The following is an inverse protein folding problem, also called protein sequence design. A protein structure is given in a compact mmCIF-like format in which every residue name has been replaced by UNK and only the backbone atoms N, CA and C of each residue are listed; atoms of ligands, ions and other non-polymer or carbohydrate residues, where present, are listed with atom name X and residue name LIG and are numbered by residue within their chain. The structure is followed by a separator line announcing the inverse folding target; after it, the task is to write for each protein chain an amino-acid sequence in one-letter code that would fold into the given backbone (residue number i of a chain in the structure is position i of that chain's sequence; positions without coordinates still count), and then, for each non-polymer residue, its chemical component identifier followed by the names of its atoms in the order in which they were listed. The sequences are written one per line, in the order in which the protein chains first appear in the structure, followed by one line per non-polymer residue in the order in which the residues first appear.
data_IF_370052142146
#
_entry.id   IF_370052142146
#
_cell.length_a   1.000
_cell.length_b   1.000
_cell.length_c   1.000
_cell.angle_alpha   90.00
_cell.angle_beta   90.00
_cell.angle_gamma   90.00
#
_symmetry.space_group_name_H-M   'P 1'
#
loop_
_entity.id
_entity.type
_entity.pdbx_description
1 polymer ?
#
# COMPACT_ATOMS: atom_id res chain seq x y z
N UNK A 1 6.44 -5.95 -3.44
CA UNK A 1 6.60 -7.28 -5.00
C UNK A 1 8.40 -7.94 -4.55
N UNK A 2 8.82 -8.76 -5.44
CA UNK A 2 9.69 -9.73 -5.33
C UNK A 2 10.31 -9.70 -6.46
N UNK A 3 11.68 -10.71 -6.53
CA UNK A 3 12.57 -10.37 -7.88
C UNK A 3 12.09 -10.98 -8.99
N UNK A 4 11.12 -12.02 -8.85
CA UNK A 4 10.59 -13.08 -9.75
C UNK A 4 8.90 -12.68 -9.61
N UNK A 5 8.18 -12.00 -8.52
CA UNK A 5 7.10 -11.59 -9.08
C UNK A 5 5.87 -10.36 -8.76
N UNK A 6 4.88 -9.93 -9.24
CA UNK A 6 4.19 -8.27 -8.86
C UNK A 6 3.18 -9.12 -8.55
N UNK A 7 2.96 -8.50 -7.46
CA UNK A 7 1.42 -8.83 -6.75
C UNK A 7 0.61 -7.48 -6.51
N UNK A 8 -0.55 -7.77 -7.08
CA UNK A 8 -1.70 -6.83 -7.13
C UNK A 8 -3.25 -7.55 -6.45
N UNK A 9 -3.53 -6.20 -5.51
CA UNK A 9 -5.54 -6.46 -5.11
C UNK A 9 -5.92 -5.96 -5.56
N UNK A 10 -6.80 -6.66 -5.77
CA UNK A 10 -8.26 -6.19 -6.55
C UNK A 10 -9.42 -6.29 -5.56
N UNK A 11 -10.85 -5.44 -6.36
CA UNK A 11 -11.85 -5.79 -5.56
C UNK A 11 -12.65 -5.70 -7.05
N UNK A 12 -13.39 -6.92 -6.91
CA UNK A 12 -14.91 -7.26 -7.71
C UNK A 12 -16.28 -7.04 -7.03
N UNK A 13 -16.25 -5.84 -7.01
CA UNK A 13 -17.40 -5.15 -6.52
C UNK A 13 -19.08 -5.86 -7.08
N UNK A 14 -19.15 -6.15 -8.63
CA UNK A 14 -20.24 -6.93 -8.84
C UNK A 14 -19.93 -8.62 -8.14
N UNK A 15 -19.20 -8.90 -8.23
CA UNK A 15 -19.54 -10.57 -6.96
C UNK A 15 -18.83 -10.52 -5.51
N UNK A 16 -18.29 -9.22 -5.14
CA UNK A 16 -17.94 -9.07 -3.58
C UNK A 16 -17.25 -9.83 -3.59
N UNK A 17 -16.13 -9.87 -4.02
CA UNK A 17 -14.32 -10.38 -3.75
C UNK A 17 -13.57 -9.78 -4.37
N UNK A 18 -12.46 -9.97 -3.29
CA UNK A 18 -11.02 -9.39 -3.25
C UNK A 18 -10.50 -10.39 -3.46
N UNK A 19 -9.63 -9.78 -4.20
CA UNK A 19 -8.43 -10.55 -5.11
C UNK A 19 -7.02 -10.25 -4.40
N UNK A 20 -6.52 -11.13 -4.66
CA UNK A 20 -4.62 -11.29 -4.55
C UNK A 20 -4.17 -12.15 -5.67
N UNK A 21 -3.42 -11.14 -6.75
CA UNK A 21 -2.97 -12.01 -7.81
C UNK A 21 -1.76 -12.15 -7.50
N UNK A 22 -0.42 -13.24 -8.35
CA UNK A 22 0.56 -13.10 -8.72
C UNK A 22 1.14 -13.35 -9.96
N UNK A 23 2.10 -12.39 -10.59
CA UNK A 23 2.61 -11.98 -11.72
C UNK A 23 3.68 -12.88 -11.82
N UNK A 24 4.28 -13.79 -12.79
CA UNK A 24 5.51 -13.50 -12.96
C UNK A 24 5.86 -12.18 -14.06
N UNK A 25 7.10 -11.41 -13.16
CA UNK A 25 7.91 -10.08 -13.27
C UNK A 25 8.22 -10.19 -14.67
N UNK A 26 8.60 -11.27 -15.55
CA UNK A 26 9.76 -11.36 -16.56
C UNK A 26 8.74 -10.94 -17.85
N UNK A 27 7.22 -11.37 -18.08
CA UNK A 27 6.65 -11.67 -19.23
C UNK A 27 4.96 -10.68 -18.58
N UNK A 28 5.21 -10.65 -17.55
CA UNK A 28 3.86 -10.43 -16.54
C UNK A 28 2.46 -10.61 -16.89
N UNK A 29 2.84 -12.79 -17.01
CA UNK A 29 1.75 -13.38 -16.93
C UNK A 29 1.23 -13.79 -15.69
N UNK A 30 -0.44 -14.09 -15.70
CA UNK A 30 -0.61 -14.36 -14.14
C UNK A 30 -0.52 -16.08 -14.16
N UNK A 31 0.54 -15.93 -12.76
CA UNK A 31 1.22 -17.36 -12.10
C UNK A 31 -0.22 -17.56 -11.36
N UNK A 32 -0.67 -17.16 -10.44
CA UNK A 32 -2.01 -17.40 -9.85
C UNK A 32 -2.83 -16.31 -9.37
N UNK A 33 -4.04 -16.87 -8.34
CA UNK A 33 -4.99 -15.79 -8.02
C UNK A 33 -5.50 -16.32 -6.83
N UNK A 34 -6.07 -15.57 -5.59
CA UNK A 34 -6.39 -16.05 -4.41
C UNK A 34 -7.58 -15.08 -3.76
N UNK A 35 -8.96 -15.41 -3.93
CA UNK A 35 -10.22 -14.66 -3.13
C UNK A 35 -9.70 -14.88 -1.49
N UNK A 36 -9.69 -13.49 -0.83
CA UNK A 36 -9.26 -13.24 0.21
C UNK A 36 -10.16 -12.90 0.91
N UNK A 37 -11.83 -12.69 0.37
CA UNK A 37 -13.21 -12.36 0.66
C UNK A 37 -13.11 -13.07 1.92
N UNK A 38 -13.63 -12.43 2.75
CA UNK A 38 -14.32 -13.21 4.45
C UNK A 38 -15.86 -12.93 4.42
N UNK A 39 -16.77 -13.47 4.22
CA UNK A 39 -17.83 -12.96 4.75
C UNK A 39 -18.04 -10.94 3.73
N UNK A 40 -18.31 -10.10 4.82
CA UNK A 40 -18.65 -8.99 4.87
C UNK A 40 -17.10 -8.31 4.03
N UNK A 41 -16.21 -8.57 4.29
CA UNK A 41 -14.60 -8.58 4.44
C UNK A 41 -14.19 -8.61 2.46
N UNK A 42 -14.24 -7.65 2.30
CA UNK A 42 -14.65 -8.09 0.44
C UNK A 42 -12.97 -7.08 -0.51
N UNK A 43 -12.62 -6.16 0.21
CA UNK A 43 -11.83 -4.95 0.27
C UNK A 43 -10.50 -5.11 0.64
N UNK A 44 -9.90 -5.40 -0.14
CA UNK A 44 -8.34 -5.89 0.36
C UNK A 44 -7.72 -4.35 0.55
N UNK A 45 -7.88 -3.70 1.22
CA UNK A 45 -7.85 -1.69 1.42
C UNK A 45 -6.17 -1.48 2.11
N UNK A 46 -5.35 -2.53 2.43
CA UNK A 46 -4.15 -2.78 2.13
C UNK A 46 -3.23 -3.25 2.16
N UNK A 47 -2.10 -3.08 1.57
CA UNK A 47 -0.88 -4.55 1.56
C UNK A 47 0.54 -4.14 1.41
N UNK A 48 1.23 -4.50 1.96
CA UNK A 48 2.65 -4.87 2.01
C UNK A 48 3.37 -5.78 2.07
N UNK A 49 4.74 -5.86 2.24
CA UNK A 49 5.45 -7.39 2.02
C UNK A 49 6.60 -7.06 3.17
N UNK A 50 6.62 -7.63 4.53
CA UNK A 50 7.39 -7.61 5.50
C UNK A 50 8.82 -8.52 5.14
N UNK A 51 8.74 -8.68 4.21
CA UNK A 51 10.26 -9.70 3.65
C UNK A 51 10.37 -11.06 4.09
N UNK A 52 9.00 -11.57 4.81
CA UNK A 52 8.89 -13.05 4.39
C UNK A 52 7.36 -13.19 4.30
N UNK A 53 6.16 -12.39 4.36
CA UNK A 53 4.90 -12.53 3.97
C UNK A 53 4.29 -10.92 3.89
N UNK A 54 3.21 -11.14 3.06
CA UNK A 54 2.56 -10.09 2.47
C UNK A 54 1.44 -9.89 3.97
N UNK A 55 1.17 -8.86 3.94
CA UNK A 55 0.28 -7.90 5.42
C UNK A 55 -0.76 -7.27 4.49
N UNK A 56 -1.72 -7.67 5.03
CA UNK A 56 -2.94 -7.47 3.78
C UNK A 56 -4.24 -6.52 4.89
N UNK A 57 -4.49 -5.64 5.13
CA UNK A 57 -6.07 -5.59 5.49
C UNK A 57 -6.88 -5.91 4.84
N UNK A 58 -7.83 -6.32 5.48
CA UNK A 58 -9.63 -6.51 4.58
C UNK A 58 -10.40 -5.80 5.39
N UNK A 59 -11.23 -4.71 4.90
CA UNK A 59 -12.36 -3.97 5.51
C UNK A 59 -13.46 -4.51 4.71
N UNK A 60 -14.45 -4.04 5.53
CA UNK A 60 -16.02 -3.83 4.86
C UNK A 60 -15.70 -2.58 4.37
N UNK A 61 -16.27 -2.57 3.08
CA UNK A 61 -16.58 -0.99 2.56
C UNK A 61 -17.31 0.04 2.90
N UNK A 62 -17.05 0.34 3.81
CA UNK A 62 -17.88 1.38 4.86
C UNK A 62 -16.72 1.93 5.76
N UNK A 63 -17.10 3.42 6.30
CA UNK A 63 -16.55 3.61 7.15
C UNK A 63 -16.72 3.47 8.59
N UNK A 64 -16.05 3.52 9.41
CA UNK A 64 -16.61 2.90 10.91
C UNK A 64 -16.59 1.45 11.48
N UNK A 65 -16.10 0.61 10.52
CA UNK A 65 -15.97 -0.67 10.54
C UNK A 65 -14.85 -1.61 10.96
N UNK A 66 -15.26 -2.25 11.39
CA UNK A 66 -13.53 -2.92 11.67
C UNK A 66 -12.76 -4.22 10.50
N UNK A 67 -11.51 -4.60 10.77
CA UNK A 67 -10.88 -4.71 9.48
C UNK A 67 -10.04 -6.35 9.85
N UNK A 68 -10.08 -6.66 9.10
CA UNK A 68 -8.75 -7.96 9.35
C UNK A 68 -8.06 -7.93 9.02
N UNK A 69 -6.61 -7.98 9.64
CA UNK A 69 -4.96 -8.08 9.68
C UNK A 69 -4.54 -9.25 9.08
N UNK A 70 -4.05 -10.03 7.73
CA UNK A 70 -3.73 -10.75 7.11
C UNK A 70 -2.26 -11.44 6.94
N UNK A 71 -2.14 -11.90 7.01
CA UNK A 71 -0.71 -12.32 6.58
C UNK A 71 -0.83 -13.54 6.12
N UNK A 72 -0.16 -13.26 4.14
CA UNK A 72 -0.49 -13.95 3.16
C UNK A 72 1.08 -14.50 2.57
N UNK A 73 1.39 -16.22 3.07
CA UNK A 73 2.57 -16.49 2.27
C UNK A 73 2.40 -15.74 0.77
N UNK A 74 3.62 -15.62 0.15
CA UNK A 74 3.86 -14.96 -1.19
C UNK A 74 3.98 -15.90 -2.10
N UNK A 75 4.17 -17.74 -1.61
CA UNK A 75 4.71 -18.48 -3.05
C UNK A 75 3.63 -19.35 -3.14
N UNK A 76 2.70 -19.37 -1.68
CA UNK A 76 1.01 -20.34 -2.31
C UNK A 76 0.26 -19.62 -1.95
N UNK A 77 0.22 -18.38 -1.59
CA UNK A 77 -0.97 -17.10 -1.27
C UNK A 77 -2.07 -17.45 -0.27
N UNK A 78 -1.50 -18.64 0.62
CA UNK A 78 -2.26 -19.06 1.53
C UNK A 78 -2.08 -17.88 2.70
N UNK A 79 -3.30 -17.31 2.85
CA UNK A 79 -4.28 -16.53 3.77
C UNK A 79 -4.38 -17.02 5.54
N UNK A 80 -4.13 -16.32 6.43
CA UNK A 80 -4.44 -16.37 7.62
C UNK A 80 -4.54 -14.96 7.94
N UNK A 81 -5.80 -14.98 9.36
CA UNK A 81 -5.54 -13.54 10.05
C UNK A 81 -4.83 -13.96 11.30
N UNK A 82 -4.04 -12.25 11.13
CA UNK A 82 -3.43 -12.30 12.63
C UNK A 82 -4.05 -11.98 13.66
N UNK A 83 -4.51 -10.83 13.12
CA UNK A 83 -6.01 -9.92 14.38
C UNK A 83 -6.78 -9.35 13.75
N UNK A 84 -7.68 -8.99 14.65
CA UNK A 84 -8.73 -7.89 14.05
C UNK A 84 -8.32 -6.39 14.90
N UNK A 85 -9.28 -5.86 13.75
CA UNK A 85 -8.78 -3.87 14.48
C UNK A 85 -10.09 -3.32 14.48
N UNK A 86 -10.73 -3.07 15.43
CA UNK A 86 -12.41 -2.00 15.83
C UNK A 86 -11.83 -0.57 14.78
N UNK A 87 -11.71 -0.61 13.71
CA UNK A 87 -11.34 0.25 12.86
C UNK A 87 -11.21 0.31 11.40
N UNK A 88 -11.49 1.15 10.78
CA UNK A 88 -11.59 0.96 9.22
C UNK A 88 -9.98 0.45 8.57
N UNK A 89 -9.31 -0.17 8.35
CA UNK A 89 -7.81 0.04 7.79
C UNK A 89 -7.78 0.23 6.42
N UNK A 90 -7.44 1.61 5.87
CA UNK A 90 -7.29 1.78 4.77
C UNK A 90 -6.08 1.53 4.11
N UNK A 91 -4.90 1.43 4.73
CA UNK A 91 -3.76 0.91 4.01
C UNK A 91 -2.77 0.15 4.97
N UNK A 92 -1.97 -0.41 4.66
CA UNK A 92 -0.67 -1.09 5.61
C UNK A 92 0.59 -0.50 4.43
N UNK A 93 1.37 -0.65 5.84
CA UNK A 93 2.90 -0.61 5.64
C UNK A 93 4.03 -1.63 6.87
N UNK A 94 4.97 -1.62 6.42
CA UNK A 94 6.06 -2.43 6.70
C UNK A 94 7.35 -2.06 7.37
N UNK A 95 7.63 -1.89 8.43
CA UNK A 95 8.79 -1.05 9.00
C UNK A 95 9.89 -2.36 9.83
N UNK A 96 10.22 -2.88 9.15
CA UNK A 96 11.08 -3.93 9.74
C UNK A 96 9.77 -5.28 10.53
N UNK A 97 10.03 -5.02 11.80
CA UNK A 97 8.99 -6.20 12.64
C UNK A 97 7.28 -5.34 13.01
N UNK A 98 7.64 -3.80 12.70
CA UNK A 98 6.33 -3.18 13.10
C UNK A 98 4.96 -3.34 11.98
N UNK A 99 4.01 -3.53 11.98
CA UNK A 99 2.89 -3.26 11.27
C UNK A 99 2.43 -1.98 11.45
N UNK A 100 2.30 -1.22 10.20
CA UNK A 100 1.87 0.25 10.13
C UNK A 100 0.51 0.12 9.08
N UNK A 101 -0.74 0.63 9.70
CA UNK A 101 -1.97 0.69 9.72
C UNK A 101 -2.18 2.29 9.68
N UNK A 102 -3.16 3.15 8.62
CA UNK A 102 -4.28 4.54 8.87
C UNK A 102 -5.33 3.57 8.74
N UNK A 103 -6.34 4.53 9.24
CA UNK A 103 -7.69 4.34 9.47
C UNK A 103 -7.99 4.94 7.78
N UNK A 104 -9.95 5.17 7.65
CA UNK A 104 -9.70 5.81 6.97
C UNK A 104 -9.88 7.03 6.50
N UNK A 105 -9.10 7.61 5.34
CA UNK A 105 -8.80 8.91 5.04
C UNK A 105 -7.04 9.05 6.34
N UNK A 106 -6.87 8.35 5.78
CA UNK A 106 -5.26 8.17 7.32
C UNK A 106 -5.38 9.38 7.98
N UNK A 107 -6.44 9.23 8.71
CA UNK A 107 -6.56 10.23 10.18
C UNK A 107 -5.99 10.13 11.30
N UNK A 108 -5.51 8.85 11.56
CA UNK A 108 -4.54 8.18 12.38
C UNK A 108 -4.34 7.23 11.83
N UNK A 109 -2.94 6.84 12.31
CA UNK A 109 -2.03 5.92 12.01
C UNK A 109 -1.62 4.86 13.22
N UNK A 110 -1.68 3.77 13.32
CA UNK A 110 -1.42 2.72 14.46
C UNK A 110 -0.28 1.49 14.06
N UNK A 111 0.83 1.55 15.07
CA UNK A 111 2.01 0.88 15.27
C UNK A 111 1.66 -0.71 15.70
N UNK A 112 1.39 -1.56 15.72
CA UNK A 112 1.28 -2.57 15.95
C UNK A 112 2.69 -3.78 16.06
N UNK A 113 3.00 -4.85 16.67
CA UNK A 113 3.81 -5.57 16.85
C UNK A 113 2.95 -6.86 15.36
N UNK A 114 3.91 -7.70 15.11
CA UNK A 114 3.22 -8.81 14.85
C UNK A 114 1.84 -9.56 14.85
N UNK A 115 1.76 -9.69 16.22
CA UNK A 115 0.85 -10.31 16.76
C UNK A 115 -0.71 -9.51 17.07
N UNK A 116 -0.46 -7.89 16.80
CA UNK A 116 -1.55 -6.96 17.22
C UNK A 116 -1.35 -6.24 18.16
N UNK A 117 -0.55 -6.90 18.98
CA UNK A 117 -0.37 -5.47 19.98
C UNK A 117 -0.24 -4.15 19.44
N UNK A 118 -1.30 -3.02 19.92
CA UNK A 118 -0.61 -1.88 20.03
C UNK A 118 0.58 -1.38 20.58
N UNK A 119 1.40 -0.62 19.78
CA UNK A 119 2.31 -0.04 20.38
C UNK A 119 2.15 1.36 20.61
N UNK A 120 1.81 1.92 19.66
CA UNK A 120 1.56 2.97 19.62
C UNK A 120 0.08 3.70 18.59
N UNK A 121 -0.58 4.66 18.72
CA UNK A 121 -1.18 5.51 17.80
C UNK A 121 -1.02 6.88 17.74
N UNK A 122 -0.85 7.60 16.30
CA UNK A 122 -0.39 9.17 15.84
C UNK A 122 -1.49 9.30 15.18
N UNK A 123 -2.14 10.25 15.20
CA UNK A 123 -2.17 11.27 14.20
C UNK A 123 -1.66 11.80 12.89
N UNK A 124 -2.55 11.98 12.16
CA UNK A 124 -1.64 12.46 10.62
C UNK A 124 -0.55 13.68 10.57
N UNK A 125 0.51 13.29 10.04
CA UNK A 125 1.38 14.55 10.28
C UNK A 125 0.89 15.31 9.26
N UNK A 126 0.13 15.09 8.17
CA UNK A 126 0.47 15.97 7.03
C UNK A 126 -1.19 16.07 7.04
N UNK A 127 -2.14 15.75 7.33
CA UNK A 127 -4.09 15.71 7.31
C UNK A 127 -4.43 15.15 5.75
N UNK A 128 -3.38 14.56 5.15
CA UNK A 128 -3.51 14.20 3.92
C UNK A 128 -4.28 12.68 3.92
N UNK A 129 -5.58 12.46 3.30
CA UNK A 129 -5.86 11.46 3.18
C UNK A 129 -5.19 10.31 2.03
N UNK A 130 -3.88 9.45 2.44
CA UNK A 130 -3.36 8.51 1.88
C UNK A 130 -4.27 7.51 1.40
N UNK A 131 -4.16 7.40 0.42
CA UNK A 131 -4.61 5.74 0.00
C UNK A 131 -3.40 4.84 0.09
N UNK A 132 -2.38 5.18 -0.17
CA UNK A 132 -1.19 3.49 -0.03
C UNK A 132 -0.06 4.34 0.28
N UNK A 133 0.56 3.88 1.73
CA UNK A 133 2.00 4.27 1.79
C UNK A 133 2.64 2.66 1.51
N UNK A 134 4.57 2.70 1.56
CA UNK A 134 4.93 2.09 2.22
C UNK A 134 6.30 2.43 2.87
N UNK A 135 6.76 1.31 3.66
CA UNK A 135 8.03 1.98 4.39
C UNK A 135 8.64 0.87 3.93
N UNK A 136 10.74 2.27 3.94
CA UNK A 136 11.51 1.92 3.46
C UNK A 136 12.05 2.80 4.06
N UNK A 137 13.01 1.98 5.03
CA UNK A 137 14.78 2.82 5.56
C UNK A 137 14.12 3.50 6.49
N UNK A 138 13.16 3.40 7.35
CA UNK A 138 12.65 4.15 8.10
C UNK A 138 11.93 5.69 8.32
N UNK A 139 11.26 5.71 6.85
CA UNK A 139 10.55 6.47 6.02
C UNK A 139 9.46 5.71 5.33
N UNK A 140 8.02 6.51 5.69
CA UNK A 140 6.89 6.32 4.89
C UNK A 140 7.24 6.70 3.28
N UNK A 141 6.58 6.14 2.65
CA UNK A 141 6.28 6.35 1.20
C UNK A 141 4.81 6.88 0.90
N UNK A 142 3.93 7.71 0.45
CA UNK A 142 2.37 7.77 1.00
C UNK A 142 1.87 8.55 -0.22
N UNK A 143 1.11 7.93 -1.41
CA UNK A 143 0.40 8.45 -1.90
C UNK A 143 -1.07 9.03 -1.75
N UNK A 144 -1.43 10.09 -2.34
CA UNK A 144 -2.98 11.03 -2.06
C UNK A 144 -2.87 11.50 -3.82
N UNK A 145 -3.67 10.98 -4.82
CA UNK A 145 -3.87 11.96 -5.99
C UNK A 145 -2.75 11.97 -6.01
N UNK A 146 -2.33 13.03 -6.77
CA UNK A 146 -1.19 13.71 -7.54
C UNK A 146 0.21 13.44 -6.83
N UNK A 147 0.40 13.48 -5.02
CA UNK A 147 1.32 13.73 -4.45
C UNK A 147 2.03 12.44 -3.81
N UNK A 148 3.15 12.33 -3.96
CA UNK A 148 3.94 11.16 -3.27
C UNK A 148 4.86 12.65 -2.08
N UNK A 149 4.04 11.60 -0.78
CA UNK A 149 4.92 12.27 0.36
C UNK A 149 6.37 11.49 0.82
N UNK A 150 7.43 11.69 1.52
CA UNK A 150 8.15 11.40 2.42
C UNK A 150 7.83 11.43 3.55
N UNK A 151 7.49 10.67 4.77
CA UNK A 151 7.15 11.09 5.93
C UNK A 151 8.60 10.29 6.70
N UNK A 152 9.08 11.23 7.68
CA UNK A 152 9.96 10.34 8.43
C UNK A 152 9.00 9.46 9.78
N UNK A 153 9.54 8.71 9.79
CA UNK A 153 9.23 7.49 10.47
C UNK A 153 9.38 7.67 12.40
N UNK A 154 10.56 8.39 13.08
CA UNK A 154 11.03 8.39 14.06
C UNK A 154 10.76 9.88 14.20
N UNK A 155 10.61 11.16 13.39
CA UNK A 155 10.17 12.37 13.66
C UNK A 155 9.02 12.56 13.40
N UNK A 156 8.29 11.58 12.94
CA UNK A 156 6.70 11.65 12.26
C UNK A 156 6.30 12.99 11.70
N UNK A 157 7.43 13.44 10.95
CA UNK A 157 6.97 14.64 10.10
C UNK A 157 7.36 14.58 8.80
N UNK A 158 6.54 15.51 7.52
CA UNK A 158 6.97 15.44 6.26
C UNK A 158 8.51 15.82 5.96
N UNK A 159 8.99 14.83 4.85
CA UNK A 159 10.67 15.16 4.94
C UNK A 159 10.13 15.70 3.18
N UNK A 160 9.42 15.53 2.22
CA UNK A 160 9.35 15.97 1.14
C UNK A 160 8.28 15.58 0.37
N UNK A 161 7.38 16.52 -0.26
CA UNK A 161 6.07 16.34 -1.15
C UNK A 161 6.46 16.25 -2.84
N UNK A 162 6.37 15.39 -3.52
CA UNK A 162 6.54 15.15 -4.98
C UNK A 162 5.49 15.07 -6.04
N UNK A 163 5.46 16.34 -7.09
CA UNK A 163 4.01 15.81 -7.72
C UNK A 163 4.44 14.74 -8.51
N UNK A 164 3.40 13.81 -9.14
CA UNK A 164 3.82 12.63 -9.73
C UNK A 164 3.08 12.91 -10.52
N UNK A 165 2.05 13.39 -10.80
CA UNK A 165 1.40 14.21 -12.16
C UNK A 165 0.21 12.92 -12.40
N UNK A 166 -0.11 12.57 -13.89
CA UNK A 166 -1.54 11.74 -14.18
C UNK A 166 -0.82 10.48 -14.62
N UNK A 167 -1.66 9.79 -15.03
CA UNK A 167 -1.67 8.27 -16.06
C UNK A 167 -2.14 8.78 -17.10
N UNK A 168 -1.71 8.10 -17.96
CA UNK A 168 -2.33 7.88 -19.84
C UNK A 168 -3.49 8.45 -20.03
N UNK A 169 -4.40 8.04 -18.81
CA UNK A 169 -5.89 7.82 -19.12
C UNK A 169 -6.65 9.15 -18.39
N UNK A 170 -5.50 9.61 -17.69
CA UNK A 170 -6.13 11.15 -16.93
C UNK A 170 -5.75 10.84 -15.67
N UNK A 171 -5.92 9.80 -14.92
CA UNK A 171 -6.17 9.42 -13.67
C UNK A 171 -4.73 9.99 -12.75
N UNK A 172 -5.03 10.16 -11.66
CA UNK A 172 -4.01 10.66 -10.60
C UNK A 172 -2.81 9.72 -10.43
N UNK A 173 -1.86 9.65 -10.49
CA UNK A 173 -0.76 8.59 -10.13
C UNK A 173 -0.77 7.93 -8.57
N UNK A 174 -1.22 8.52 -8.13
CA UNK A 174 -1.64 8.16 -6.62
C UNK A 174 -2.53 8.15 -5.95
N UNK A 175 -3.60 7.69 -6.45
CA UNK A 175 -5.11 7.37 -6.83
C UNK A 175 -5.76 5.94 -6.32
N UNK A 176 -4.67 5.17 -6.56
CA UNK A 176 -4.78 4.05 -5.65
C UNK A 176 -3.04 3.47 -5.09
N UNK A 177 -3.00 2.21 -5.32
CA UNK A 177 -1.84 1.66 -4.86
C UNK A 177 -0.36 2.14 -5.61
N UNK A 178 0.62 2.16 -4.74
CA UNK A 178 1.94 2.12 -4.85
C UNK A 178 3.01 1.34 -4.38
N UNK A 179 3.98 1.25 -4.60
CA UNK A 179 5.35 -0.21 -4.63
C UNK A 179 6.45 0.68 -4.69
N UNK A 180 7.08 -0.04 -3.93
CA UNK A 180 8.59 0.28 -3.78
C UNK A 180 9.36 -1.41 -3.63
N UNK A 181 10.40 -1.07 -4.71
CA UNK A 181 11.14 -2.35 -4.72
C UNK A 181 12.56 -2.34 -5.68
N UNK A 182 13.81 -2.34 -5.74
CA UNK A 182 15.01 -1.97 -5.97
C UNK A 182 15.66 -0.78 -6.30
N UNK A 183 15.12 0.13 -5.23
CA UNK A 183 15.27 1.55 -5.44
C UNK A 183 14.44 2.64 -6.89
N UNK A 184 12.98 1.76 -7.08
CA UNK A 184 12.47 2.44 -7.72
C UNK A 184 10.92 2.62 -6.92
N UNK A 185 10.27 3.32 -7.66
CA UNK A 185 8.82 3.65 -7.29
C UNK A 185 7.61 3.08 -8.48
N UNK A 186 6.45 2.04 -8.07
CA UNK A 186 5.59 2.21 -9.04
C UNK A 186 4.07 2.54 -8.47
N UNK A 187 3.34 2.77 -9.71
CA UNK A 187 2.16 3.10 -9.20
C UNK A 187 1.49 2.62 -10.30
N UNK A 188 0.14 2.28 -9.89
CA UNK A 188 -1.22 1.41 -10.21
C UNK A 188 -2.54 2.01 -10.70
N UNK A 189 -2.25 3.57 -11.24
CA UNK A 189 -3.36 4.39 -10.74
C UNK A 189 -4.84 3.85 -11.39
N UNK A 190 -5.06 3.12 -12.88
CA UNK A 190 -5.93 2.94 -13.44
C UNK A 190 -6.58 1.67 -12.96
N UNK A 191 -8.00 1.53 -13.17
CA UNK A 191 -8.57 0.07 -13.00
C UNK A 191 -9.08 -0.53 -14.62
N UNK A 192 -9.33 -1.97 -14.31
CA UNK A 192 -9.90 -2.55 -15.44
C UNK A 192 -8.67 -3.19 -15.93
N UNK A 193 -9.10 -4.09 -16.86
CA UNK A 193 -8.16 -5.55 -17.91
C UNK A 193 -6.60 -4.10 -18.15
N UNK A 194 -7.25 -3.10 -18.86
CA UNK A 194 -6.11 -2.27 -19.38
C UNK A 194 -4.91 -1.22 -18.79
N UNK A 195 -5.41 -1.75 -17.29
CA UNK A 195 -4.80 -0.86 -16.31
C UNK A 195 -2.66 -0.93 -16.74
N UNK A 196 -2.27 0.36 -16.08
CA UNK A 196 -0.87 -0.43 -16.73
C UNK A 196 -0.09 0.13 -15.51
N UNK A 197 1.37 -0.13 -14.75
CA UNK A 197 2.27 -0.39 -14.08
C UNK A 197 3.07 0.49 -14.88
N UNK A 198 3.11 2.04 -13.58
CA UNK A 198 4.18 3.13 -14.02
C UNK A 198 5.10 3.14 -12.97
N UNK A 199 6.48 2.44 -14.02
CA UNK A 199 7.80 2.53 -13.13
C UNK A 199 8.36 3.56 -12.95
N UNK A 200 9.16 4.56 -11.99
CA UNK A 200 9.37 5.82 -11.73
C UNK A 200 10.84 5.35 -11.12
N UNK A 201 12.18 5.99 -11.22
CA UNK A 201 12.94 6.06 -10.43
C UNK A 201 13.42 7.27 -9.40
N UNK A 202 13.87 7.65 -8.31
CA UNK A 202 14.35 9.00 -7.57
C UNK A 202 15.50 9.24 -8.13
N UNK A 203 15.61 10.50 -8.84
CA UNK A 203 16.62 10.86 -9.15
C UNK A 203 17.22 12.16 -8.03
N UNK A 204 18.44 11.92 -7.37
CA UNK A 204 18.79 13.69 -6.64
C UNK A 204 18.38 14.67 -8.09
N UNK A 205 17.54 15.63 -6.74
CA UNK A 205 18.14 16.89 -7.51
C UNK A 205 19.38 17.54 -7.82
N UNK A 206 19.74 17.51 -9.22
CA UNK A 206 20.94 18.13 -9.37
C UNK A 206 20.44 19.72 -9.08
N UNK A 207 21.78 20.17 -7.91
CA UNK A 207 21.93 21.73 -7.82
C UNK A 207 21.60 22.34 -9.27
N UNK A 208 20.44 22.93 -8.89
CA UNK A 208 20.58 24.11 -9.48
C UNK A 208 21.89 25.59 -9.36
N UNK A 209 22.97 24.26 -9.49
CA UNK A 209 24.13 25.87 -9.38
C UNK A 209 24.30 26.42 -10.70
N UNK A 210 24.42 27.19 -10.81
CA UNK A 210 25.07 28.23 -11.69
C UNK A 210 24.88 28.13 -12.95
N UNK A 211 23.58 29.10 -13.66
CA UNK A 211 23.91 30.39 -14.54
C UNK A 211 23.54 31.55 -14.34
N UNK A 212 24.73 32.63 -13.89
CA UNK A 212 24.77 33.49 -14.10
C UNK A 212 24.50 34.14 -15.30
#
# INVERSE_FOLDING_TARGET
MTDEHVFFTSVDKYSAKGWLHKYDRRNMKLAASRNLAKGLYVHPSGFDYGGGAFWIAMAVYKRETASKIFEVDPETLKARIRFEVEDHIGLIARDGAAVIGANWNAESFYFWDEDGSLLEKRESPTGIGYQDCKADSGFLVCVSGNKLDIIDLKEWRLVKRIEIGDSQVGNAMGREGVALHGGRVYFLPDDGIDARVYEFRFVPSVEQDAQD
#
